data_IF_648121738995
#
_entry.id   IF_648121738995
#
_cell.length_a   1.000
_cell.length_b   1.000
_cell.length_c   1.000
_cell.angle_alpha   90.00
_cell.angle_beta   90.00
_cell.angle_gamma   90.00
#
_symmetry.space_group_name_H-M   'P 1'
#
loop_
_entity.id
_entity.type
_entity.pdbx_description
1 polymer ?
#
# COMPACT_ATOMS: atom_id res chain seq x y z
N UNK A 1 -28.32 -10.13 3.18
CA UNK A 1 -27.02 -9.84 3.69
C UNK A 1 -26.81 -8.50 2.89
N UNK A 2 -26.84 -8.06 3.73
CA UNK A 2 -26.35 -6.38 3.68
C UNK A 2 -24.65 -6.22 3.55
N UNK A 3 -24.00 -5.21 3.35
CA UNK A 3 -22.71 -5.04 2.98
C UNK A 3 -21.99 -5.27 4.18
N UNK A 4 -22.13 -4.74 5.61
CA UNK A 4 -21.77 -4.54 6.60
C UNK A 4 -22.05 -5.83 7.32
N UNK A 5 -22.87 -7.15 7.00
CA UNK A 5 -22.85 -8.67 6.99
C UNK A 5 -22.00 -9.06 6.34
N UNK A 6 -21.93 -9.01 5.50
CA UNK A 6 -20.81 -9.93 4.09
C UNK A 6 -19.40 -9.30 4.61
N UNK A 7 -19.32 -7.93 4.58
CA UNK A 7 -17.62 -7.71 5.36
C UNK A 7 -17.46 -7.85 6.50
N UNK A 8 -18.47 -7.90 7.87
CA UNK A 8 -18.37 -9.00 9.16
C UNK A 8 -17.75 -10.40 9.00
N UNK A 9 -18.55 -11.10 7.78
CA UNK A 9 -18.25 -12.31 7.27
C UNK A 9 -16.54 -12.79 7.21
N UNK A 10 -16.35 -11.82 6.54
CA UNK A 10 -15.03 -11.80 5.76
C UNK A 10 -14.18 -11.31 7.00
N UNK A 11 -14.27 -10.68 7.45
CA UNK A 11 -13.29 -9.68 8.91
C UNK A 11 -12.98 -10.75 9.71
N UNK A 12 -14.24 -11.36 10.15
CA UNK A 12 -14.42 -12.51 11.41
C UNK A 12 -13.46 -13.82 10.69
N UNK A 13 -13.30 -14.35 9.13
CA UNK A 13 -12.85 -15.32 8.30
C UNK A 13 -11.05 -15.03 8.90
N UNK A 14 -10.88 -13.58 8.25
CA UNK A 14 -9.33 -13.24 8.24
C UNK A 14 -9.10 -13.28 9.63
N UNK A 15 -9.65 -12.90 10.58
CA UNK A 15 -9.04 -13.24 12.18
C UNK A 15 -8.86 -14.48 12.33
N UNK A 16 -9.83 -15.40 11.83
CA UNK A 16 -9.91 -17.00 12.69
C UNK A 16 -8.96 -17.36 11.91
N UNK A 17 -8.79 -17.62 10.36
CA UNK A 17 -8.22 -18.63 9.28
C UNK A 17 -7.09 -17.50 8.63
N UNK A 18 -6.98 -16.19 8.73
CA UNK A 18 -6.27 -15.39 7.58
C UNK A 18 -6.90 -15.80 6.12
N UNK A 19 -6.25 -15.49 5.58
CA UNK A 19 -6.57 -15.44 3.93
C UNK A 19 -6.82 -17.06 3.38
N UNK A 20 -7.94 -17.68 3.55
CA UNK A 20 -8.59 -19.29 3.17
C UNK A 20 -7.07 -20.12 3.08
N UNK A 21 -6.54 -19.89 1.72
CA UNK A 21 -5.37 -20.22 1.13
C UNK A 21 -3.82 -19.37 1.43
N UNK A 22 -3.27 -19.54 2.77
CA UNK A 22 -2.12 -18.82 2.92
C UNK A 22 -0.72 -19.36 1.56
N UNK A 23 -0.93 -20.31 1.31
CA UNK A 23 -0.05 -21.02 0.28
C UNK A 23 -0.13 -20.65 -1.16
N UNK A 24 -1.34 -20.13 -1.57
CA UNK A 24 -1.72 -18.93 -2.39
C UNK A 24 -1.24 -17.76 -2.09
N UNK A 25 -0.98 -16.89 -1.42
CA UNK A 25 -0.53 -15.84 -1.34
C UNK A 25 1.37 -15.78 -1.28
N UNK A 26 2.03 -17.03 -0.48
CA UNK A 26 3.39 -17.32 -0.88
C UNK A 26 3.61 -18.05 -2.36
N UNK A 27 2.61 -18.41 -2.84
CA UNK A 27 2.93 -18.82 -4.03
C UNK A 27 2.56 -17.40 -5.54
N UNK A 28 1.86 -16.78 -4.87
CA UNK A 28 1.42 -14.94 -5.82
C UNK A 28 3.00 -14.48 -5.60
N UNK A 29 3.29 -14.96 -4.30
CA UNK A 29 5.06 -13.59 -4.31
C UNK A 29 5.95 -14.38 -4.80
N UNK A 30 6.06 -15.48 -4.79
CA UNK A 30 7.24 -16.91 -5.73
C UNK A 30 6.92 -16.40 -6.81
N UNK A 31 5.96 -16.93 -7.55
CA UNK A 31 5.64 -16.29 -9.47
C UNK A 31 5.64 -14.59 -9.31
N UNK A 32 5.06 -13.48 -8.37
CA UNK A 32 6.05 -12.48 -8.75
C UNK A 32 7.43 -12.30 -8.87
N UNK A 33 7.93 -12.69 -7.80
CA UNK A 33 9.66 -12.70 -7.85
C UNK A 33 10.34 -13.36 -8.91
N UNK A 34 9.90 -14.39 -9.16
CA UNK A 34 9.74 -15.03 -10.34
C UNK A 34 10.00 -14.50 -12.31
N UNK A 35 8.61 -13.65 -12.00
CA UNK A 35 8.24 -12.99 -13.11
C UNK A 35 8.94 -12.06 -12.99
N UNK A 36 8.55 -10.78 -11.89
CA UNK A 36 9.45 -9.67 -11.72
C UNK A 36 11.55 -9.80 -12.25
N UNK A 37 11.59 -10.25 -11.03
CA UNK A 37 13.27 -10.80 -11.29
C UNK A 37 14.06 -11.98 -12.26
N UNK A 38 13.28 -12.98 -12.44
CA UNK A 38 13.35 -13.79 -13.00
C UNK A 38 13.65 -13.02 -14.97
N UNK A 39 12.36 -12.52 -14.97
CA UNK A 39 11.82 -12.21 -16.11
C UNK A 39 12.99 -10.79 -16.78
N UNK A 40 13.26 -9.85 -15.61
CA UNK A 40 14.56 -9.08 -15.29
C UNK A 40 15.58 -9.24 -15.74
N UNK A 41 16.08 -10.31 -15.18
CA UNK A 41 17.52 -11.21 -15.27
C UNK A 41 17.57 -11.28 -16.75
N UNK A 42 16.85 -12.56 -17.19
CA UNK A 42 16.26 -12.62 -18.85
C UNK A 42 16.00 -11.48 -19.84
N UNK A 43 15.17 -10.50 -19.61
CA UNK A 43 15.27 -8.84 -20.25
C UNK A 43 16.81 -8.38 -20.09
N UNK A 44 17.47 -8.34 -19.01
CA UNK A 44 18.55 -7.43 -18.92
C UNK A 44 19.76 -8.47 -19.66
N UNK A 45 20.28 -9.96 -20.00
CA UNK A 45 19.98 -10.31 -20.44
C UNK A 45 20.53 -10.58 -22.10
N UNK A 46 19.27 -10.16 -22.70
CA UNK A 46 18.90 -10.43 -24.02
C UNK A 46 18.87 -8.94 -24.57
N UNK A 47 18.90 -7.90 -23.22
CA UNK A 47 18.53 -6.24 -24.15
C UNK A 47 20.00 -5.51 -24.18
N UNK A 48 20.69 -5.46 -25.37
CA UNK A 48 21.35 -4.76 -25.72
C UNK A 48 22.20 -3.79 -25.16
N UNK A 49 20.90 -2.86 -24.53
CA UNK A 49 21.27 -1.21 -24.25
C UNK A 49 20.51 -0.88 -22.98
N UNK A 50 20.79 -0.82 -21.98
CA UNK A 50 19.75 -0.23 -20.99
C UNK A 50 18.79 0.98 -21.26
N UNK A 51 19.07 1.61 -22.35
CA UNK A 51 18.20 2.74 -22.71
C UNK A 51 16.92 2.01 -23.31
N UNK A 52 16.94 0.95 -23.89
CA UNK A 52 15.96 0.42 -24.19
C UNK A 52 14.59 -0.24 -23.25
N UNK A 53 15.00 -0.15 -22.44
CA UNK A 53 13.91 -0.41 -21.18
C UNK A 53 12.90 0.55 -20.73
N UNK A 54 11.38 0.16 -20.55
CA UNK A 54 10.66 1.08 -20.47
C UNK A 54 10.83 1.61 -19.05
N UNK A 55 10.55 2.48 -18.77
CA UNK A 55 10.68 3.87 -17.66
C UNK A 55 9.89 3.35 -16.34
N UNK A 56 9.53 2.52 -16.08
CA UNK A 56 8.49 1.95 -15.29
C UNK A 56 8.86 1.37 -14.09
N UNK A 57 10.18 0.78 -14.03
CA UNK A 57 10.86 0.24 -12.87
C UNK A 57 11.72 0.33 -12.12
N UNK A 58 12.40 1.77 -12.53
CA UNK A 58 13.53 1.79 -11.97
C UNK A 58 14.47 1.11 -10.70
N UNK A 59 13.56 1.31 -9.76
CA UNK A 59 13.80 0.26 -8.48
C UNK A 59 13.90 -1.34 -9.02
N UNK A 60 13.85 -1.94 -9.77
CA UNK A 60 14.08 -3.42 -9.77
C UNK A 60 15.25 -3.08 -11.00
N UNK A 61 14.97 -2.51 -11.82
CA UNK A 61 16.29 -2.53 -12.37
C UNK A 61 17.94 -1.93 -11.45
N UNK A 62 17.75 -1.46 -11.13
CA UNK A 62 18.73 -0.50 -10.21
C UNK A 62 19.23 -1.92 -9.12
N UNK A 63 18.03 -2.86 -8.37
CA UNK A 63 18.43 -3.84 -7.92
C UNK A 63 18.60 -5.10 -8.84
N UNK A 64 18.36 -5.36 -9.76
CA UNK A 64 19.17 -6.34 -10.94
C UNK A 64 20.53 -6.00 -11.22
N UNK A 65 20.86 -4.61 -11.31
CA UNK A 65 22.15 -4.15 -11.50
C UNK A 65 23.12 -4.39 -10.55
N UNK A 66 22.72 -3.39 -9.16
CA UNK A 66 23.33 -3.50 -7.92
C UNK A 66 23.78 -4.88 -7.24
N UNK A 67 22.61 -6.05 -8.17
CA UNK A 67 22.65 -7.32 -7.70
C UNK A 67 23.69 -8.34 -8.51
N UNK A 68 23.55 -7.62 -9.71
CA UNK A 68 24.61 -7.68 -11.21
C UNK A 68 26.02 -7.82 -10.68
N UNK A 69 26.20 -6.49 -9.88
CA UNK A 69 27.63 -5.46 -9.33
C UNK A 69 28.39 -6.67 -8.47
N UNK A 70 27.17 -7.07 -7.74
CA UNK A 70 27.74 -7.96 -6.03
C UNK A 70 28.11 -9.54 -6.37
N UNK A 71 27.68 -9.78 -7.60
CA UNK A 71 28.04 -10.91 -8.29
C UNK A 71 29.50 -10.93 -9.01
N UNK A 72 29.60 -9.58 -9.91
CA UNK A 72 31.06 -9.07 -10.15
C UNK A 72 32.26 -9.26 -8.97
N UNK A 73 31.58 -8.61 -7.87
CA UNK A 73 32.67 -8.77 -6.85
C UNK A 73 33.29 -9.44 -6.21
N UNK A 74 32.20 -10.68 -6.64
CA UNK A 74 32.62 -12.02 -5.95
C UNK A 74 33.45 -13.07 -6.76
N UNK A 75 33.58 -12.60 -8.15
CA UNK A 75 34.05 -13.46 -9.14
C UNK A 75 33.58 -14.71 -9.15
N UNK A 76 33.82 -15.65 -10.37
CA UNK A 76 34.16 -14.97 -11.60
C UNK A 76 33.07 -15.13 -12.49
N UNK A 77 32.14 -14.45 -13.27
CA UNK A 77 30.96 -13.87 -14.11
C UNK A 77 31.76 -13.04 -15.47
N UNK A 78 33.37 -13.04 -15.45
CA UNK A 78 33.96 -12.44 -16.14
C UNK A 78 33.43 -12.91 -17.55
N UNK A 79 32.47 -12.31 -18.32
CA UNK A 79 31.59 -12.12 -19.53
C UNK A 79 31.03 -10.78 -19.87
N UNK A 80 30.45 -10.59 -19.07
CA UNK A 80 29.10 -9.39 -19.12
C UNK A 80 29.90 -8.05 -18.69
N UNK A 81 30.46 -7.49 -19.41
CA UNK A 81 31.28 -6.01 -19.08
C UNK A 81 30.26 -4.97 -19.67
N UNK A 82 29.71 -4.49 -18.78
CA UNK A 82 28.76 -3.12 -18.90
C UNK A 82 29.43 -1.71 -19.03
N UNK A 83 29.23 -0.76 -20.12
CA UNK A 83 29.81 0.02 -20.43
C UNK A 83 30.43 1.44 -19.43
N UNK A 84 31.59 0.58 -18.77
CA UNK A 84 32.11 1.63 -17.44
C UNK A 84 31.96 3.35 -17.75
N UNK A 85 31.04 4.33 -18.60
CA UNK A 85 31.13 5.63 -18.71
C UNK A 85 30.14 6.32 -17.94
N UNK A 86 28.98 5.30 -17.40
CA UNK A 86 27.85 5.81 -17.28
C UNK A 86 27.89 5.78 -15.63
N UNK A 87 28.84 5.59 -14.84
CA UNK A 87 28.52 5.14 -13.49
C UNK A 87 30.23 5.54 -12.90
N UNK A 88 30.32 6.26 -11.49
CA UNK A 88 31.43 6.40 -10.91
C UNK A 88 31.23 5.48 -9.81
N UNK A 89 32.10 4.46 -9.47
CA UNK A 89 32.14 3.62 -8.15
C UNK A 89 32.54 4.35 -7.34
N UNK A 90 31.23 4.21 -6.69
CA UNK A 90 31.70 4.79 -5.18
C UNK A 90 30.44 5.87 -4.57
N UNK A 91 30.60 6.93 -5.89
CA UNK A 91 29.59 8.14 -6.17
C UNK A 91 27.80 7.74 -5.74
N UNK A 92 27.52 6.42 -7.07
CA UNK A 92 26.35 5.99 -7.57
C UNK A 92 25.72 5.29 -5.94
N UNK A 93 26.76 4.36 -5.39
CA UNK A 93 26.21 3.66 -4.07
C UNK A 93 25.69 4.45 -3.06
N UNK A 94 26.00 5.91 -3.12
CA UNK A 94 25.74 6.52 -1.79
C UNK A 94 24.61 7.34 -2.49
N UNK A 95 24.26 7.03 -3.42
CA UNK A 95 22.92 7.89 -3.97
C UNK A 95 21.71 7.53 -3.73
N UNK A 96 21.55 5.91 -3.90
CA UNK A 96 20.63 4.84 -3.53
C UNK A 96 20.74 4.50 -2.07
N UNK A 97 21.96 4.85 -1.44
CA UNK A 97 21.97 4.80 -0.09
C UNK A 97 20.84 6.22 0.74
N UNK A 98 21.41 6.98 0.35
CA UNK A 98 20.38 8.28 0.55
C UNK A 98 18.79 8.11 0.63
N UNK A 99 18.66 7.68 -0.94
CA UNK A 99 17.01 7.09 -1.36
C UNK A 99 16.35 6.38 -0.20
N UNK A 100 17.44 4.89 0.04
CA UNK A 100 16.80 3.94 0.47
C UNK A 100 16.53 4.72 2.30
N UNK A 101 17.87 5.20 3.28
CA UNK A 101 17.36 6.22 4.52
C UNK A 101 16.26 7.07 4.16
N UNK A 102 16.18 7.84 3.14
CA UNK A 102 14.80 8.96 2.87
C UNK A 102 13.40 8.15 3.12
N UNK A 103 13.54 7.20 2.42
CA UNK A 103 12.30 5.98 2.04
C UNK A 103 12.01 5.45 3.29
N UNK A 104 13.35 4.29 3.76
CA UNK A 104 12.72 3.66 5.43
C UNK A 104 12.10 5.02 6.49
N UNK A 105 12.84 6.01 6.31
CA UNK A 105 12.59 7.02 7.61
C UNK A 105 11.36 7.57 7.61
N UNK A 106 10.89 7.93 6.50
CA UNK A 106 9.66 8.38 6.00
C UNK A 106 8.41 7.64 6.05
N UNK A 107 8.94 6.26 5.70
CA UNK A 107 8.20 4.93 5.73
C UNK A 107 7.49 4.65 7.17
N UNK A 108 8.26 4.76 8.20
CA UNK A 108 8.58 4.98 9.64
C UNK A 108 7.58 5.95 10.03
N UNK A 109 7.76 7.26 9.51
CA UNK A 109 7.04 8.45 9.97
C UNK A 109 5.72 8.37 9.85
N UNK A 110 5.29 7.50 8.94
CA UNK A 110 3.96 7.81 7.75
C UNK A 110 3.22 6.68 9.50
N UNK A 111 3.48 5.87 10.00
CA UNK A 111 3.41 4.99 11.03
C UNK A 111 3.36 5.64 12.10
N UNK A 112 3.59 6.60 12.66
CA UNK A 112 3.69 7.16 13.87
C UNK A 112 1.89 7.42 14.54
N UNK A 113 1.44 7.54 13.43
CA UNK A 113 -0.38 7.79 13.79
C UNK A 113 -1.00 6.41 13.93
N UNK A 114 -2.03 6.68 15.28
CA UNK A 114 -2.85 6.00 15.39
C UNK A 114 -3.50 4.99 14.70
N UNK A 115 -3.46 5.10 13.40
CA UNK A 115 -3.90 3.97 12.33
C UNK A 115 -3.15 2.95 12.09
N UNK A 116 -1.66 3.20 12.28
CA UNK A 116 -0.67 2.41 12.22
C UNK A 116 -0.89 0.73 12.94
N UNK A 117 -1.68 0.77 14.23
CA UNK A 117 -2.07 -0.03 14.73
C UNK A 117 -2.73 -1.34 14.43
N UNK A 118 -3.36 -0.90 13.58
CA UNK A 118 -4.49 -1.91 12.25
C UNK A 118 -3.55 -2.76 11.44
N UNK A 119 -2.46 -1.91 11.41
CA UNK A 119 -1.71 -2.84 9.80
C UNK A 119 -0.99 -4.04 10.43
N UNK A 120 -0.71 -4.07 11.40
CA UNK A 120 0.44 -5.46 12.12
C UNK A 120 -0.49 -7.08 12.57
N UNK A 121 -1.28 -6.67 13.14
CA UNK A 121 -2.57 -7.97 13.53
C UNK A 121 -2.94 -8.42 12.15
N UNK A 122 -3.62 -8.03 11.23
CA UNK A 122 -4.12 -8.39 9.63
C UNK A 122 -2.96 -9.10 9.34
N UNK A 123 -1.35 -8.84 9.27
CA UNK A 123 -0.13 -9.17 8.84
C UNK A 123 0.17 -10.78 9.28
N UNK A 124 -0.32 -10.31 10.04
CA UNK A 124 0.67 -11.49 11.12
C UNK A 124 -0.49 -13.09 11.19
N UNK A 125 -1.77 -12.34 11.34
CA UNK A 125 -2.82 -13.41 11.58
C UNK A 125 -3.24 -14.40 10.31
N UNK A 126 -2.76 -13.46 9.10
CA UNK A 126 -2.80 -14.44 7.84
C UNK A 126 -1.58 -15.17 7.27
N UNK A 127 -0.38 -14.85 8.01
CA UNK A 127 0.41 -15.59 7.24
C UNK A 127 0.18 -16.98 7.86
N UNK A 128 1.23 -18.29 7.09
CA UNK A 128 1.17 -19.42 6.84
C UNK A 128 1.53 -20.08 8.00
N UNK A 129 2.78 -18.97 8.78
CA UNK A 129 3.45 -19.71 10.15
C UNK A 129 2.24 -19.13 11.24
N UNK A 130 2.16 -18.34 11.55
CA UNK A 130 1.07 -18.05 12.90
C UNK A 130 -0.43 -17.94 12.73
N UNK A 131 -1.42 -18.14 11.76
CA UNK A 131 -2.37 -18.41 11.28
C UNK A 131 -3.11 -19.27 12.20
N UNK A 132 -4.28 -19.16 13.29
CA UNK A 132 -5.00 -20.16 13.72
C UNK A 132 -4.06 -20.30 15.43
N UNK A 133 -3.16 -19.27 15.70
CA UNK A 133 -2.25 -19.19 17.15
C UNK A 133 -3.45 -18.77 17.35
N UNK A 134 -4.46 -18.83 18.29
CA UNK A 134 -5.41 -18.11 19.10
C UNK A 134 -4.97 -17.39 20.41
N UNK A 135 -3.38 -18.03 21.01
CA UNK A 135 -2.83 -16.97 21.87
C UNK A 135 -2.26 -15.65 21.41
N UNK A 136 -1.97 -15.51 20.18
CA UNK A 136 -1.12 -14.60 19.21
C UNK A 136 -2.28 -13.78 18.96
N UNK A 137 -3.54 -14.54 18.34
CA UNK A 137 -5.02 -13.59 18.50
C UNK A 137 -4.83 -12.52 19.19
N UNK A 138 -5.20 -13.28 20.75
CA UNK A 138 -5.61 -12.88 21.89
C UNK A 138 -4.05 -11.76 22.24
N UNK A 139 -3.01 -11.57 22.06
CA UNK A 139 -2.01 -10.90 22.21
C UNK A 139 -2.75 -9.76 21.04
N UNK A 140 -2.95 -9.74 19.96
CA UNK A 140 -2.33 -9.14 19.41
C UNK A 140 -4.62 -7.68 19.03
N UNK A 141 -5.39 -8.79 18.99
CA UNK A 141 -6.78 -8.33 19.29
C UNK A 141 -7.27 -8.49 20.47
N UNK A 142 -8.77 -7.61 20.51
CA UNK A 142 -8.90 -8.02 21.53
C UNK A 142 -9.67 -9.51 21.93
N UNK A 143 -10.41 -9.21 20.35
CA UNK A 143 -11.40 -10.62 20.28
C UNK A 143 -11.54 -11.45 19.06
N UNK A 144 -12.02 -11.88 18.68
CA UNK A 144 -12.92 -11.88 17.00
C UNK A 144 -14.13 -11.38 16.59
N UNK A 145 -14.36 -10.55 17.71
CA UNK A 145 -16.02 -9.81 17.75
C UNK A 145 -15.76 -8.06 17.58
N UNK A 146 -14.79 -7.83 18.75
CA UNK A 146 -14.51 -6.76 18.57
C UNK A 146 -13.01 -5.95 17.33
N UNK A 147 -12.22 -6.86 17.38
CA UNK A 147 -11.27 -6.60 16.37
C UNK A 147 -9.93 -5.52 16.99
N UNK A 148 -10.62 -4.80 18.02
CA UNK A 148 -9.65 -4.21 18.55
C UNK A 148 -8.03 -4.25 18.51
N UNK A 149 -7.03 -3.61 18.69
CA UNK A 149 -5.87 -3.89 18.39
C UNK A 149 -5.77 -3.89 20.11
N UNK A 150 -4.90 -4.75 20.73
CA UNK A 150 -4.54 -4.76 22.32
C UNK A 150 -3.63 -3.92 22.59
N UNK A 151 -3.70 -3.75 23.77
CA UNK A 151 -2.10 -2.61 24.02
C UNK A 151 -1.33 -3.28 23.52
N UNK A 152 -0.68 -4.52 23.58
CA UNK A 152 0.61 -5.40 23.07
C UNK A 152 0.23 -5.04 21.17
N UNK A 153 -0.58 -5.08 20.57
CA UNK A 153 -0.87 -5.18 19.24
C UNK A 153 -0.09 -3.86 19.47
N UNK A 154 -0.88 -2.93 19.69
CA UNK A 154 -0.79 -1.58 19.52
C UNK A 154 1.00 -1.41 19.70
N UNK A 155 1.13 -1.58 20.66
CA UNK A 155 2.90 -1.11 20.78
C UNK A 155 3.56 -2.26 20.17
N UNK A 156 3.31 -3.33 19.47
CA UNK A 156 3.79 -3.86 18.92
C UNK A 156 4.22 -3.12 17.41
N UNK A 157 2.88 -2.47 16.65
CA UNK A 157 2.87 -1.52 15.47
C UNK A 157 3.77 -0.54 15.87
N UNK A 158 3.99 0.17 17.11
CA UNK A 158 4.94 1.47 17.34
C UNK A 158 6.03 1.22 17.14
N UNK A 159 6.21 -0.17 17.87
CA UNK A 159 8.16 -0.84 17.99
C UNK A 159 8.52 -0.65 16.02
N UNK A 160 7.72 -1.18 15.66
CA UNK A 160 8.07 -1.62 14.45
C UNK A 160 8.40 -0.32 13.81
N UNK A 161 7.43 0.84 13.55
CA UNK A 161 7.72 2.34 12.95
C UNK A 161 8.56 2.63 13.71
N UNK A 162 8.84 2.22 15.01
CA UNK A 162 10.31 3.09 15.52
C UNK A 162 11.42 2.50 15.32
N UNK A 163 11.28 1.20 14.53
CA UNK A 163 12.68 0.40 14.05
C UNK A 163 12.72 0.83 12.90
N UNK A 164 11.98 1.15 11.86
CA UNK A 164 11.22 1.75 10.35
C UNK A 164 12.43 2.97 10.18
N UNK A 165 12.10 3.84 11.45
CA UNK A 165 12.63 5.31 11.01
C UNK A 165 13.63 5.44 11.87
N UNK A 166 14.38 4.42 12.98
CA UNK A 166 15.42 4.74 13.93
C UNK A 166 16.69 4.26 13.50
N UNK A 167 16.61 3.32 12.85
CA UNK A 167 17.60 2.60 12.24
C UNK A 167 18.14 2.65 10.93
N UNK A 168 17.46 3.21 9.65
CA UNK A 168 17.78 4.25 9.09
C UNK A 168 19.03 5.71 9.85
N UNK A 169 18.22 6.50 10.23
CA UNK A 169 19.42 6.88 11.84
C UNK A 169 20.16 6.43 12.21
N UNK A 170 20.30 5.40 12.61
CA UNK A 170 21.41 4.92 13.44
C UNK A 170 22.51 4.83 12.44
N UNK A 171 22.32 4.06 10.93
CA UNK A 171 23.27 3.98 10.12
C UNK A 171 23.80 5.30 9.64
N UNK A 172 23.25 6.49 9.59
CA UNK A 172 23.92 7.71 9.30
C UNK A 172 25.17 8.21 10.45
N UNK A 173 24.60 7.59 11.91
CA UNK A 173 25.51 8.07 12.96
C UNK A 173 27.05 7.29 12.95
N UNK A 174 27.88 8.15 12.68
CA UNK A 174 29.19 7.39 12.27
C UNK A 174 29.97 6.83 14.01
N UNK A 175 29.49 6.05 13.67
CA UNK A 175 29.33 4.86 15.67
C UNK A 175 29.36 3.25 14.79
N UNK A 176 30.10 2.50 15.41
CA UNK A 176 30.36 1.15 14.70
C UNK A 176 28.86 0.56 16.06
N UNK A 177 28.68 0.69 16.63
CA UNK A 177 27.81 0.04 17.36
C UNK A 177 26.16 0.64 16.96
N UNK A 178 25.96 2.06 16.64
CA UNK A 178 24.88 2.07 15.58
C UNK A 178 24.70 1.69 14.11
N UNK A 179 25.58 1.89 13.44
CA UNK A 179 25.95 1.13 12.35
C UNK A 179 25.40 -0.24 12.51
N UNK A 180 25.33 -1.14 13.51
CA UNK A 180 25.48 -2.52 13.30
C UNK A 180 23.72 -2.44 13.65
N UNK A 181 23.89 -1.63 14.95
CA UNK A 181 21.60 -1.10 15.09
C UNK A 181 21.06 -1.03 14.09
N UNK A 182 21.36 -0.52 13.14
CA UNK A 182 20.83 0.01 11.97
C UNK A 182 20.63 -1.03 11.46
N UNK A 183 22.06 -1.89 10.82
CA UNK A 183 22.00 -3.16 9.62
C UNK A 183 21.21 -3.91 10.10
N UNK A 184 21.02 -4.50 11.52
CA UNK A 184 20.42 -5.39 12.38
C UNK A 184 18.86 -5.36 12.17
N UNK A 185 18.56 -4.22 12.63
CA UNK A 185 17.57 -3.55 12.64
C UNK A 185 16.09 -3.45 11.24
N UNK A 186 17.30 -3.14 10.41
CA UNK A 186 16.57 -3.14 9.21
C UNK A 186 16.47 -4.36 8.56
N UNK A 187 17.07 -5.29 8.94
CA UNK A 187 17.45 -6.62 8.17
C UNK A 187 15.89 -7.30 9.21
N UNK A 188 16.23 -7.43 10.53
CA UNK A 188 15.39 -8.05 11.26
C UNK A 188 13.94 -7.55 10.77
N UNK A 189 13.67 -6.12 10.69
CA UNK A 189 12.27 -5.79 9.87
C UNK A 189 11.64 -6.82 9.00
N UNK A 190 12.83 -6.51 7.82
CA UNK A 190 12.16 -7.12 6.47
C UNK A 190 12.18 -8.69 6.68
N UNK A 191 13.05 -8.77 7.35
CA UNK A 191 12.85 -10.53 7.32
C UNK A 191 11.16 -10.41 8.05
N UNK A 192 11.37 -10.08 8.78
CA UNK A 192 9.87 -10.45 10.08
C UNK A 192 8.63 -9.58 8.33
N UNK A 193 8.63 -9.05 7.41
CA UNK A 193 7.74 -8.85 6.69
C UNK A 193 7.73 -9.77 5.30
N UNK A 194 8.64 -10.30 5.20
CA UNK A 194 8.78 -11.55 4.29
C UNK A 194 8.15 -12.83 4.91
N UNK A 195 8.33 -13.19 6.51
CA UNK A 195 7.55 -14.05 6.89
C UNK A 195 6.21 -13.92 7.09
N UNK A 196 5.90 -12.50 7.03
CA UNK A 196 4.05 -12.10 7.60
C UNK A 196 3.71 -11.88 6.32
N UNK A 197 3.88 -12.09 4.75
CA UNK A 197 3.31 -11.71 4.14
C UNK A 197 2.05 -10.96 3.86
N UNK A 198 1.93 -9.96 3.15
CA UNK A 198 0.43 -9.32 2.99
C UNK A 198 -0.09 -9.97 1.54
N UNK A 199 -1.43 -10.09 1.57
CA UNK A 199 -2.31 -10.45 0.17
C UNK A 199 -2.02 -9.69 -0.94
N UNK A 200 -1.02 -8.70 -1.09
CA UNK A 200 -0.86 -7.77 -2.24
C UNK A 200 1.03 -7.92 -2.48
N UNK A 201 1.62 -7.52 -3.27
CA UNK A 201 2.94 -7.81 -3.70
C UNK A 201 3.26 -6.80 -2.56
N UNK A 202 4.07 -6.95 -1.57
CA UNK A 202 4.86 -6.32 -1.11
C UNK A 202 6.95 -7.29 -1.22
N UNK A 203 6.94 -8.47 -1.33
CA UNK A 203 7.10 -9.00 -0.76
C UNK A 203 8.88 -9.10 -1.71
N UNK A 204 8.71 -8.38 -3.33
CA UNK A 204 9.90 -8.19 -3.68
C UNK A 204 10.31 -7.04 -3.47
N UNK A 205 9.57 -6.31 -3.56
CA UNK A 205 10.39 -4.80 -2.84
C UNK A 205 10.97 -5.21 -1.04
N UNK A 206 10.59 -5.74 -0.48
CA UNK A 206 11.39 -5.63 1.12
C UNK A 206 12.49 -6.64 0.35
N UNK A 207 12.48 -7.60 -0.20
CA UNK A 207 13.82 -8.21 -0.08
C UNK A 207 14.57 -7.98 -0.89
N UNK A 208 14.53 -7.31 -2.19
CA UNK A 208 15.27 -5.77 -2.70
C UNK A 208 16.02 -5.19 -1.80
N UNK A 209 15.18 -4.35 -0.72
CA UNK A 209 15.41 -3.60 0.06
C UNK A 209 16.85 -4.02 1.10
N UNK A 210 16.37 -5.06 1.52
CA UNK A 210 16.78 -5.87 2.83
C UNK A 210 18.58 -6.50 2.25
N UNK A 211 18.45 -6.58 1.30
CA UNK A 211 19.46 -7.11 0.26
C UNK A 211 20.45 -6.07 -0.14
N UNK A 212 19.86 -4.94 -0.65
CA UNK A 212 20.64 -3.84 -0.77
C UNK A 212 21.26 -2.80 0.03
N UNK A 213 20.08 -2.74 1.66
CA UNK A 213 21.00 -2.42 2.89
C UNK A 213 22.20 -3.11 3.10
N UNK A 214 21.91 -4.45 2.99
CA UNK A 214 23.01 -4.81 3.61
C UNK A 214 24.45 -4.64 2.53
N UNK A 215 24.26 -4.78 1.27
CA UNK A 215 25.17 -4.49 0.33
C UNK A 215 25.85 -3.32 0.63
N UNK A 216 24.94 -1.96 0.93
CA UNK A 216 25.55 -0.45 0.88
C UNK A 216 25.75 -0.20 2.10
N UNK A 217 25.06 -0.59 3.31
CA UNK A 217 26.11 -0.37 4.39
C UNK A 217 26.87 -1.50 5.34
N UNK A 218 27.15 -2.08 4.51
CA UNK A 218 27.80 -3.24 5.24
C UNK A 218 29.15 -3.53 4.18
N UNK A 219 28.69 -4.41 2.69
CA UNK A 219 29.69 -4.49 1.77
C UNK A 219 30.61 -3.07 1.31
N UNK A 220 29.51 -2.41 0.83
CA UNK A 220 30.08 -0.94 0.25
C UNK A 220 30.95 -0.05 0.60
N UNK A 221 30.30 0.22 1.71
CA UNK A 221 30.46 0.92 2.94
C UNK A 221 30.28 0.35 4.36
N UNK A 222 31.04 1.14 5.58
CA UNK A 222 30.74 0.63 6.75
C UNK A 222 29.27 1.65 7.09
N UNK A 223 28.68 1.75 7.36
CA UNK A 223 27.53 2.73 7.51
C UNK A 223 27.36 3.87 6.52
N UNK A 224 26.42 5.00 6.44
CA UNK A 224 26.60 6.04 5.64
C UNK A 224 28.08 7.00 5.45
N UNK A 225 28.38 6.62 3.90
CA UNK A 225 29.11 7.73 3.26
C UNK A 225 29.60 9.45 3.59
N UNK A 226 29.50 9.58 4.54
CA UNK A 226 29.93 11.28 4.44
C UNK A 226 30.87 12.00 3.78
N UNK A 227 31.61 10.83 3.67
CA UNK A 227 32.38 11.99 2.49
C UNK A 227 31.83 11.85 1.27
N UNK A 228 31.46 10.79 0.64
CA UNK A 228 30.81 11.13 -0.75
C UNK A 228 29.42 12.23 -0.33
N UNK A 229 29.00 12.62 0.86
CA UNK A 229 27.61 13.36 0.55
C UNK A 229 28.52 14.90 0.85
N UNK A 230 29.73 15.12 1.11
CA UNK A 230 30.13 16.30 1.49
C UNK A 230 31.09 16.65 -0.56
N UNK A 231 31.24 16.03 -0.71
CA UNK A 231 32.01 15.75 -2.26
C UNK A 231 30.60 15.61 -3.33
N UNK A 232 28.99 15.81 -2.65
CA UNK A 232 28.11 15.88 -3.89
C UNK A 232 27.83 17.16 -4.77
N UNK A 233 27.59 17.08 -6.21
CA UNK A 233 27.30 18.09 -6.75
C UNK A 233 26.03 18.82 -5.67
N UNK A 234 26.01 20.19 -5.81
CA UNK A 234 25.08 21.13 -5.16
C UNK A 234 23.61 20.97 -5.30
N UNK A 235 23.32 20.79 -6.97
CA UNK A 235 22.02 20.59 -7.50
C UNK A 235 21.37 19.06 -7.36
N UNK A 236 22.08 18.34 -6.67
CA UNK A 236 22.18 16.62 -6.57
C UNK A 236 21.53 16.93 -4.70
N UNK A 237 22.09 18.01 -4.02
CA UNK A 237 21.56 18.00 -2.62
C UNK A 237 20.45 18.68 -2.94
N UNK A 238 20.28 19.97 -3.48
CA UNK A 238 18.64 20.51 -3.47
C UNK A 238 18.02 19.93 -4.02
N UNK A 239 18.01 19.10 -4.95
CA UNK A 239 16.90 17.91 -5.41
C UNK A 239 16.54 16.62 -4.34
N UNK A 240 17.56 15.92 -3.39
CA UNK A 240 17.64 15.51 -2.27
C UNK A 240 16.40 16.61 -1.19
N UNK A 241 16.57 17.75 -0.72
CA UNK A 241 16.50 18.50 -0.02
C UNK A 241 14.84 18.72 -0.47
N UNK A 242 14.89 18.89 -1.38
CA UNK A 242 13.10 19.30 -2.11
C UNK A 242 12.55 18.10 -1.83
N UNK A 243 13.07 16.61 -2.50
CA UNK A 243 12.26 15.49 -1.85
C UNK A 243 11.83 15.35 -0.50
N UNK A 244 13.22 15.32 0.49
CA UNK A 244 12.79 15.28 1.68
C UNK A 244 11.77 16.51 2.62
N UNK A 245 11.44 17.54 1.61
CA UNK A 245 10.16 18.20 2.16
C UNK A 245 9.45 17.99 1.70
N UNK A 246 8.78 17.61 0.33
CA UNK A 246 8.06 17.39 -0.08
C UNK A 246 7.21 15.95 0.39
N UNK A 247 8.14 14.97 1.21
CA UNK A 247 7.81 14.23 2.09
C UNK A 247 7.37 14.14 3.03
N UNK A 248 8.16 15.80 3.82
CA UNK A 248 7.51 16.29 4.94
C UNK A 248 5.94 16.57 5.00
N UNK A 249 5.70 17.27 3.98
CA UNK A 249 4.57 18.10 3.01
C UNK A 249 3.38 17.01 2.84
N UNK A 250 3.93 15.77 2.52
CA UNK A 250 2.80 14.60 2.14
C UNK A 250 2.41 13.95 3.98
N UNK A 251 3.11 14.19 4.58
CA UNK A 251 2.78 13.85 6.11
C UNK A 251 2.13 14.49 6.68
N UNK A 252 1.91 15.93 6.07
CA UNK A 252 1.06 17.01 7.07
C UNK A 252 -0.61 17.41 6.33
N UNK A 253 -0.07 17.13 4.90
CA UNK A 253 -0.99 17.18 3.77
C UNK A 253 -0.96 15.71 2.91
N UNK A 254 -1.62 14.79 2.97
CA UNK A 254 -1.72 13.46 2.67
C UNK A 254 -2.16 13.09 1.67
N UNK A 255 -3.47 14.18 1.57
CA UNK A 255 -4.24 14.79 0.53
C UNK A 255 -3.55 15.03 -0.87
N UNK A 256 -3.12 15.95 -0.52
CA UNK A 256 -2.14 16.86 -1.49
C UNK A 256 -0.81 15.90 -1.97
N UNK A 257 -0.35 15.04 -1.43
CA UNK A 257 0.60 14.16 -1.96
C UNK A 257 0.80 13.06 -1.49
N UNK A 258 0.59 12.27 -2.94
CA UNK A 258 0.51 10.47 -2.88
C UNK A 258 1.34 10.06 -2.07
N UNK A 259 0.92 8.91 -0.85
CA UNK A 259 1.64 7.94 0.15
C UNK A 259 2.91 7.70 -0.59
N UNK A 260 2.76 7.36 -1.84
CA UNK A 260 4.23 6.83 -2.65
C UNK A 260 5.50 7.91 -2.73
N UNK A 261 4.64 9.23 -3.10
CA UNK A 261 5.72 10.33 -3.12
C UNK A 261 6.44 10.67 -1.45
N UNK A 262 5.65 10.37 -0.93
CA UNK A 262 5.86 10.77 0.31
C UNK A 262 6.33 9.94 1.16
N UNK A 263 6.32 8.92 0.81
CA UNK A 263 7.06 7.56 0.80
C UNK A 263 6.12 6.96 2.50
N UNK A 264 4.83 7.48 2.67
CA UNK A 264 3.85 6.70 3.37
C UNK A 264 3.49 5.12 3.09
N UNK A 265 4.26 4.13 3.25
CA UNK A 265 4.00 3.03 2.42
C UNK A 265 3.50 2.04 3.29
N UNK A 266 2.47 1.70 3.41
CA UNK A 266 2.10 0.63 4.17
C UNK A 266 1.67 1.23 5.39
N UNK A 267 1.18 2.54 5.90
CA UNK A 267 0.94 3.61 6.94
C UNK A 267 -0.17 2.55 7.75
N UNK A 268 -1.35 2.10 6.81
CA UNK A 268 -2.75 1.83 7.41
C UNK A 268 -3.36 3.46 6.91
N UNK A 269 -3.06 4.32 6.56
CA UNK A 269 -3.86 5.30 6.33
C UNK A 269 -2.56 6.38 4.88
N UNK A 270 -3.90 5.88 3.70
CA UNK A 270 -3.32 6.92 2.59
C UNK A 270 -5.30 6.96 2.07
N UNK A 271 -5.48 8.26 1.39
CA UNK A 271 -6.08 8.61 0.42
C UNK A 271 -6.76 7.24 -0.67
N UNK A 272 -8.13 6.74 -0.42
CA UNK A 272 -8.94 5.61 -0.91
C UNK A 272 -9.93 6.01 -1.64
N UNK A 273 -10.26 5.30 -2.68
CA UNK A 273 -11.63 6.03 -4.00
C UNK A 273 -12.07 4.31 -3.87
N UNK A 274 -13.43 4.41 -4.28
CA UNK A 274 -14.41 3.21 -4.33
C UNK A 274 -15.26 3.41 -4.95
N UNK A 275 -15.45 2.68 -6.50
CA UNK A 275 -16.50 3.02 -7.21
C UNK A 275 -17.21 2.04 -7.18
N UNK A 276 -19.11 2.80 -7.24
CA UNK A 276 -20.18 1.46 -6.98
C UNK A 276 -20.70 2.03 -8.38
N UNK A 277 -21.00 1.05 -9.18
CA UNK A 277 -21.94 1.08 -10.36
C UNK A 277 -23.15 -0.12 -10.51
N UNK A 278 -24.18 0.37 -10.94
CA UNK A 278 -25.20 -0.02 -10.92
C UNK A 278 -25.17 -1.03 -11.59
N UNK A 279 -26.00 -2.01 -11.34
CA UNK A 279 -25.85 -3.55 -12.14
C UNK A 279 -26.98 -3.27 -13.50
N UNK A 280 -27.07 -2.63 -14.32
CA UNK A 280 -27.84 -2.96 -15.55
C UNK A 280 -27.09 -2.58 -16.81
N UNK A 281 -27.76 -3.47 -17.75
CA UNK A 281 -27.52 -3.71 -18.61
C UNK A 281 -26.55 -2.39 -19.53
N UNK A 282 -27.76 -1.08 -19.28
CA UNK A 282 -27.01 0.15 -19.82
C UNK A 282 -25.74 0.23 -19.66
N UNK A 283 -25.24 0.27 -18.05
CA UNK A 283 -24.08 0.59 -17.30
C UNK A 283 -23.33 -0.01 -17.69
N UNK A 284 -23.47 -1.44 -18.05
CA UNK A 284 -22.50 -2.25 -18.64
C UNK A 284 -22.00 -1.83 -20.11
N UNK A 285 -22.74 -2.01 -20.63
CA UNK A 285 -22.41 -0.94 -22.33
C UNK A 285 -21.69 -0.10 -22.36
N UNK A 286 -21.89 1.38 -21.17
CA UNK A 286 -21.18 2.63 -21.03
C UNK A 286 -19.81 1.99 -20.75
N UNK A 287 -19.80 0.69 -19.65
CA UNK A 287 -18.42 0.71 -19.20
C UNK A 287 -17.39 -0.47 -20.51
N UNK A 288 -18.14 -1.40 -21.22
CA UNK A 288 -17.61 -1.45 -22.29
C UNK A 288 -16.88 -0.77 -23.58
N UNK A 289 -17.75 -0.03 -23.65
CA UNK A 289 -17.15 1.34 -24.85
C UNK A 289 -15.99 1.77 -24.64
N UNK A 290 -15.30 1.74 -22.98
CA UNK A 290 -14.46 2.26 -22.75
C UNK A 290 -13.01 1.28 -22.01
N UNK A 291 -13.44 -0.17 -21.63
CA UNK A 291 -12.64 -0.87 -21.41
C UNK A 291 -13.75 -2.76 -21.46
N UNK A 292 -13.52 -3.25 -22.03
CA UNK A 292 -14.49 -4.71 -21.72
C UNK A 292 -13.77 -5.78 -20.91
N UNK A 293 -12.93 -4.88 -20.68
CA UNK A 293 -12.05 -5.77 -19.30
C UNK A 293 -12.41 -5.39 -17.78
N UNK A 294 -12.84 -4.50 -17.68
CA UNK A 294 -13.21 -3.53 -16.21
C UNK A 294 -14.34 -4.42 -15.46
N UNK A 295 -14.39 -5.58 -16.26
CA UNK A 295 -15.73 -6.57 -15.29
C UNK A 295 -16.58 -6.28 -15.79
N UNK A 296 -17.37 -7.63 -15.59
CA UNK A 296 -19.10 -7.15 -16.08
C UNK A 296 -19.62 -7.01 -14.76
N UNK A 297 -20.52 -5.75 -14.92
CA UNK A 297 -20.99 -5.96 -13.22
C UNK A 297 -22.05 -6.23 -13.30
N UNK A 298 -22.28 -7.77 -13.97
CA UNK A 298 -23.62 -8.48 -14.00
C UNK A 298 -23.10 -9.45 -13.43
N UNK A 299 -21.91 -9.79 -13.51
CA UNK A 299 -21.10 -11.36 -13.66
C UNK A 299 -21.41 -11.45 -12.08
N UNK A 300 -21.77 -10.53 -11.48
CA UNK A 300 -22.08 -10.38 -9.57
C UNK A 300 -22.88 -11.54 -9.21
N UNK A 301 -24.13 -11.78 -10.19
CA UNK A 301 -25.15 -12.46 -9.55
C UNK A 301 -25.94 -13.79 -10.19
N UNK A 302 -26.04 -14.96 -9.81
CA UNK A 302 -25.38 -15.40 -8.50
C UNK A 302 -23.69 -15.50 -8.45
N UNK A 303 -23.00 -14.88 -8.08
CA UNK A 303 -21.37 -15.20 -8.04
C UNK A 303 -21.35 -16.05 -7.36
N UNK A 304 -20.32 -17.22 -7.65
CA UNK A 304 -19.86 -18.72 -7.00
C UNK A 304 -19.13 -17.84 -6.03
N UNK A 305 -19.69 -18.44 -4.89
CA UNK A 305 -18.97 -18.56 -3.24
C UNK A 305 -17.07 -17.71 -3.53
N UNK A 306 -16.70 -18.57 -4.79
CA UNK A 306 -15.30 -18.08 -4.99
C UNK A 306 -15.12 -16.70 -5.50
N UNK A 307 -16.06 -16.23 -6.76
CA UNK A 307 -16.10 -14.75 -7.00
C UNK A 307 -16.52 -13.67 -5.65
N UNK A 308 -17.29 -13.86 -4.94
CA UNK A 308 -17.96 -13.07 -3.68
C UNK A 308 -16.71 -13.09 -2.58
N UNK A 309 -15.48 -14.57 -2.48
CA UNK A 309 -14.40 -14.55 -1.80
C UNK A 309 -13.61 -12.89 -2.34
N UNK A 310 -13.05 -13.58 -3.45
CA UNK A 310 -12.71 -12.18 -4.61
C UNK A 310 -12.72 -10.66 -4.63
N UNK A 311 -14.38 -10.72 -4.08
CA UNK A 311 -14.02 -9.26 -3.81
C UNK A 311 -14.63 -8.40 -2.72
N UNK A 312 -15.70 -9.54 -1.90
CA UNK A 312 -15.48 -9.08 -0.31
C UNK A 312 -13.94 -9.41 0.41
N UNK A 313 -13.36 -10.19 0.30
CA UNK A 313 -12.32 -10.34 1.42
C UNK A 313 -10.82 -9.41 1.47
N UNK A 314 -10.62 -8.87 0.09
CA UNK A 314 -9.60 -8.21 0.37
C UNK A 314 -10.08 -6.83 0.48
N UNK A 315 -11.71 -6.49 0.61
CA UNK A 315 -12.08 -5.43 0.65
C UNK A 315 -12.45 -5.17 2.36
N UNK A 316 -12.50 -6.24 3.34
CA UNK A 316 -12.38 -6.40 4.19
C UNK A 316 -11.21 -6.89 4.95
N UNK A 317 -9.90 -6.78 4.25
CA UNK A 317 -8.58 -6.73 4.93
C UNK A 317 -8.52 -5.47 4.66
N UNK A 318 -8.27 -4.58 3.81
CA UNK A 318 -8.38 -3.02 3.89
C UNK A 318 -9.01 -2.77 4.81
N UNK A 319 -10.26 -2.46 4.79
CA UNK A 319 -11.07 -2.46 6.39
C UNK A 319 -10.17 -2.74 7.58
N UNK A 320 -9.85 -3.66 8.04
CA UNK A 320 -9.22 -4.12 8.98
C UNK A 320 -7.59 -3.80 8.93
N UNK A 321 -7.15 -3.36 7.73
CA UNK A 321 -5.96 -2.38 7.99
C UNK A 321 -5.68 -1.11 8.08
N UNK A 322 -6.81 -0.53 7.86
CA UNK A 322 -6.60 0.81 7.51
C UNK A 322 -7.60 1.66 8.11
N UNK A 323 -7.24 2.68 9.01
CA UNK A 323 -7.91 3.14 9.87
C UNK A 323 -9.37 4.14 9.37
N UNK A 324 -9.07 4.71 8.22
CA UNK A 324 -10.26 5.58 7.13
C UNK A 324 -11.35 4.68 6.47
N UNK A 325 -10.92 3.30 6.11
CA UNK A 325 -11.56 2.36 5.72
C UNK A 325 -12.95 2.05 6.83
N UNK A 326 -12.95 2.64 8.38
CA UNK A 326 -13.95 2.37 8.60
C UNK A 326 -15.36 2.67 8.68
N UNK A 327 -15.42 3.77 8.34
CA UNK A 327 -16.65 4.10 8.06
C UNK A 327 -17.63 3.72 6.60
N UNK A 328 -16.86 3.02 5.81
CA UNK A 328 -17.33 2.55 4.62
C UNK A 328 -18.53 2.00 4.68
N UNK A 329 -19.25 1.11 5.41
CA UNK A 329 -20.50 0.22 5.28
C UNK A 329 -21.55 1.76 5.51
N UNK A 330 -21.11 2.77 6.33
CA UNK A 330 -22.28 3.79 6.34
C UNK A 330 -22.09 4.39 5.41
N UNK A 331 -20.89 4.50 4.51
CA UNK A 331 -21.20 5.51 3.23
C UNK A 331 -21.88 4.95 1.88
N UNK A 332 -21.58 3.31 2.08
CA UNK A 332 -22.31 2.28 0.89
C UNK A 332 -23.94 2.91 1.71
N UNK A 333 -24.17 2.79 3.05
CA UNK A 333 -25.34 2.76 3.41
C UNK A 333 -26.52 4.25 2.89
N UNK A 334 -25.48 5.23 3.35
CA UNK A 334 -25.72 6.20 2.84
C UNK A 334 -26.03 6.73 0.91
N UNK A 335 -25.54 6.12 0.39
CA UNK A 335 -25.67 5.80 -1.17
C UNK A 335 -27.04 5.34 -1.10
N UNK A 336 -27.10 3.98 -0.47
CA UNK A 336 -28.10 2.78 -0.91
C UNK A 336 -29.48 4.02 -0.52
N UNK A 337 -29.70 4.42 0.99
CA UNK A 337 -31.49 5.22 1.01
C UNK A 337 -31.33 6.63 0.41
N UNK A 338 -30.06 7.04 -0.20
CA UNK A 338 -30.19 8.45 -1.28
C UNK A 338 -31.17 7.88 -2.52
N UNK A 339 -31.09 6.76 -2.95
CA UNK A 339 -32.24 5.89 -4.00
C UNK A 339 -33.27 5.57 -3.80
N UNK A 340 -33.53 5.90 -2.95
CA UNK A 340 -34.64 5.58 -2.18
C UNK A 340 -35.50 4.35 -1.42
N UNK A 341 -36.56 3.83 -0.93
CA UNK A 341 -36.17 2.73 0.50
C UNK A 341 -36.42 0.83 -0.24
N UNK A 342 -35.95 0.93 -1.51
CA UNK A 342 -36.09 -0.16 -2.13
C UNK A 342 -34.51 -0.84 -2.55
N UNK A 343 -33.52 0.18 -2.86
CA UNK A 343 -32.07 -0.28 -3.38
C UNK A 343 -31.63 -1.27 -2.29
N UNK A 344 -31.49 -2.80 -2.93
CA UNK A 344 -30.75 -3.46 -2.67
C UNK A 344 -29.31 -3.39 -2.93
N UNK A 345 -28.02 -4.17 -2.13
CA UNK A 345 -26.59 -4.09 -2.55
C UNK A 345 -26.59 -4.69 -3.63
N UNK A 346 -27.03 -5.53 -3.64
CA UNK A 346 -26.94 -7.08 -4.78
C UNK A 346 -27.44 -5.94 -6.22
N UNK A 347 -27.85 -5.12 -6.11
CA UNK A 347 -27.90 -4.41 -7.28
C UNK A 347 -26.94 -3.27 -7.84
N UNK A 348 -25.99 -3.42 -7.28
CA UNK A 348 -24.44 -2.34 -7.18
C UNK A 348 -23.47 -3.59 -6.81
N UNK A 349 -22.09 -3.03 -8.18
CA UNK A 349 -21.32 -3.41 -8.17
C UNK A 349 -19.58 -2.69 -7.88
N UNK A 350 -19.05 -3.08 -6.82
CA UNK A 350 -17.53 -2.24 -6.84
C UNK A 350 -16.89 -2.40 -7.91
N UNK A 351 -16.51 -1.56 -8.47
CA UNK A 351 -15.37 -1.84 -10.17
C UNK A 351 -14.39 -0.81 -10.07
N UNK A 352 -12.91 -1.51 -10.30
CA UNK A 352 -11.96 -0.94 -9.98
C UNK A 352 -11.52 0.75 -11.47
N UNK A 353 -12.29 1.27 -11.48
CA UNK A 353 -12.52 2.23 -12.91
C UNK A 353 -11.45 3.06 -12.72
N UNK A 354 -10.76 3.41 -11.46
CA UNK A 354 -9.42 4.35 -11.32
C UNK A 354 -8.40 3.32 -11.79
N UNK A 355 -7.88 2.05 -12.13
CA UNK A 355 -7.15 1.58 -12.72
C UNK A 355 -6.94 1.67 -14.07
N UNK A 356 -8.30 1.56 -14.49
CA UNK A 356 -8.14 1.89 -15.87
C UNK A 356 -8.01 2.96 -16.49
N UNK A 357 -7.92 4.56 -15.94
CA UNK A 357 -7.72 5.38 -16.45
C UNK A 357 -6.14 6.47 -15.76
N UNK A 358 -6.10 5.74 -14.29
CA UNK A 358 -4.77 6.02 -13.93
C UNK A 358 -3.63 4.95 -14.08
N UNK A 359 -3.98 3.73 -14.54
CA UNK A 359 -2.99 2.45 -14.89
C UNK A 359 -3.01 1.98 -13.25
N UNK A 360 -2.21 0.93 -12.27
CA UNK A 360 -2.07 0.01 -11.11
C UNK A 360 -1.47 1.67 -10.21
N UNK A 361 -1.75 2.67 -10.70
CA UNK A 361 -1.33 3.93 -9.77
C UNK A 361 -2.16 3.77 -8.07
N UNK A 362 -1.47 2.52 -7.22
CA UNK A 362 -2.50 2.91 -6.05
C UNK A 362 -2.39 4.55 -5.70
N UNK A 363 -2.42 5.03 -5.87
CA UNK A 363 -2.13 6.32 -4.95
C UNK A 363 -3.68 7.23 -5.77
N UNK A 364 -4.18 6.83 -4.99
CA UNK A 364 -5.85 7.39 -5.16
C UNK A 364 -6.11 9.09 -4.75
N UNK A 365 -5.09 9.86 -4.95
CA UNK A 365 -5.44 11.46 -4.87
C UNK A 365 -6.02 11.95 -5.79
N UNK A 366 -5.91 11.62 -7.49
CA UNK A 366 -5.60 11.90 -8.51
C UNK A 366 -7.73 11.94 -9.07
N UNK A 367 -8.39 10.81 -8.03
CA UNK A 367 -9.52 10.44 -8.45
C UNK A 367 -10.03 11.70 -9.02
N UNK A 368 -10.43 12.84 -8.01
CA UNK A 368 -10.60 14.21 -8.13
C UNK A 368 -10.53 14.94 -9.69
N UNK A 369 -9.27 14.86 -10.05
CA UNK A 369 -8.89 14.84 -11.08
C UNK A 369 -9.05 14.41 -12.93
N UNK A 370 -9.52 13.10 -12.35
CA UNK A 370 -9.98 12.25 -13.53
C UNK A 370 -11.29 11.40 -13.10
N UNK A 371 -12.38 12.14 -12.64
CA UNK A 371 -13.52 12.26 -12.41
C UNK A 371 -14.13 12.48 -13.71
N UNK A 372 -13.84 13.81 -14.05
CA UNK A 372 -14.57 14.51 -14.90
C UNK A 372 -14.23 13.29 -16.54
N UNK A 373 -12.98 12.96 -16.42
CA UNK A 373 -12.84 11.83 -17.94
C UNK A 373 -13.48 10.73 -17.84
N UNK A 374 -13.89 9.81 -16.59
CA UNK A 374 -14.93 9.13 -16.22
C UNK A 374 -15.94 9.49 -16.63
N UNK A 375 -16.35 10.95 -16.67
CA UNK A 375 -17.73 10.93 -17.03
C UNK A 375 -18.13 11.28 -18.34
N UNK A 376 -17.06 11.63 -19.21
CA UNK A 376 -16.81 11.98 -20.56
C UNK A 376 -16.85 11.13 -21.08
N UNK A 377 -15.94 9.60 -20.57
CA UNK A 377 -15.63 8.35 -21.41
C UNK A 377 -17.27 7.44 -21.56
N UNK A 378 -17.84 7.34 -20.02
CA UNK A 378 -18.75 6.29 -19.75
C UNK A 378 -20.18 6.98 -20.21
N UNK A 379 -19.87 8.37 -20.03
CA UNK A 379 -21.32 9.40 -19.95
C UNK A 379 -22.75 7.94 -19.02
N UNK A 380 -22.14 8.20 -17.65
CA UNK A 380 -23.37 7.83 -16.57
C UNK A 380 -24.68 9.13 -16.55
N UNK A 381 -25.58 8.38 -16.43
CA UNK A 381 -26.61 9.24 -16.23
C UNK A 381 -27.19 9.29 -14.71
N UNK A 382 -27.59 9.88 -13.13
CA UNK A 382 -27.68 10.83 -12.60
C UNK A 382 -27.90 9.38 -11.62
N UNK A 383 -27.17 8.62 -10.48
CA UNK A 383 -27.50 7.20 -9.98
C UNK A 383 -27.07 6.15 -10.28
N UNK A 384 -26.27 6.23 -11.31
CA UNK A 384 -25.41 5.37 -11.93
C UNK A 384 -24.09 4.91 -11.58
N UNK A 385 -23.35 5.86 -11.33
CA UNK A 385 -22.21 5.75 -10.61
C UNK A 385 -21.72 6.48 -9.42
N UNK A 386 -21.30 5.83 -8.28
CA UNK A 386 -21.13 6.54 -7.32
C UNK A 386 -19.65 6.61 -7.33
N UNK A 387 -19.06 7.52 -6.54
CA UNK A 387 -17.53 7.14 -5.76
C UNK A 387 -17.32 7.67 -4.58
N UNK A 388 -16.82 6.77 -3.59
CA UNK A 388 -16.65 6.82 -2.11
C UNK A 388 -15.20 7.41 -2.52
N UNK A 389 -14.45 8.52 -1.92
CA UNK A 389 -13.68 8.94 -1.44
C UNK A 389 -13.06 9.47 -0.29
N UNK A 390 -12.48 8.58 0.19
CA UNK A 390 -12.07 8.56 1.60
C UNK A 390 -10.32 9.07 1.85
N UNK A 391 -10.48 10.68 2.29
CA UNK A 391 -9.13 11.22 2.84
C UNK A 391 -8.30 10.31 3.88
N UNK A 392 -7.16 10.97 4.16
CA UNK A 392 -5.81 10.54 5.00
C UNK A 392 -5.89 11.57 6.11
N UNK A 393 -5.81 10.80 7.33
CA UNK A 393 -5.67 10.87 8.40
C UNK A 393 -4.22 12.38 8.53
N UNK A 394 -4.06 13.70 8.38
CA UNK A 394 -3.25 14.35 8.85
C UNK A 394 -2.32 14.11 10.20
N UNK A 395 -0.65 14.24 9.72
CA UNK A 395 -0.34 13.99 11.20
C UNK A 395 -0.27 15.40 12.15
N UNK A 396 -0.26 15.21 13.00
CA UNK A 396 -1.00 15.71 14.72
C UNK A 396 -2.54 16.07 14.37
N UNK A 397 -3.07 16.58 13.48
CA UNK A 397 -4.11 17.28 13.15
C UNK A 397 -5.68 16.24 13.51
N UNK A 398 -5.36 14.65 13.57
CA UNK A 398 -6.21 13.76 13.53
C UNK A 398 -7.68 13.77 13.00
N UNK A 399 -7.53 14.67 11.70
CA UNK A 399 -8.78 14.48 10.53
C UNK A 399 -8.31 14.35 9.79
N UNK A 400 -9.54 13.68 8.87
CA UNK A 400 -9.48 13.56 7.45
C UNK A 400 -10.77 14.20 6.82
N UNK A 401 -10.71 14.14 5.65
CA UNK A 401 -12.06 14.11 4.61
C UNK A 401 -12.96 12.90 4.15
N UNK A 402 -14.29 13.34 4.25
CA UNK A 402 -14.41 11.63 3.47
C UNK A 402 -15.90 12.67 2.03
N UNK A 403 -16.09 12.09 0.95
CA UNK A 403 -17.01 12.43 -0.16
C UNK A 403 -17.66 11.31 -0.31
N UNK A 404 -18.83 11.94 -1.12
CA UNK A 404 -19.89 10.85 -1.73
C UNK A 404 -20.01 11.65 -2.98
N UNK A 405 -19.45 11.32 -4.36
CA UNK A 405 -19.46 11.57 -5.38
C UNK A 405 -21.00 10.95 -6.14
N UNK A 406 -21.60 11.72 -7.30
CA UNK A 406 -22.28 11.39 -7.97
C UNK A 406 -21.36 11.30 -9.40
N UNK A 407 -21.18 10.28 -10.34
CA UNK A 407 -20.36 10.28 -11.93
C UNK A 407 -21.27 11.97 -12.77
N UNK A 408 -22.17 11.92 -12.80
CA UNK A 408 -22.93 13.33 -13.61
C UNK A 408 -22.86 14.63 -12.64
N UNK A 409 -23.29 14.70 -11.21
CA UNK A 409 -23.56 15.61 -10.36
C UNK A 409 -22.48 16.30 -9.62
N UNK A 410 -21.55 15.82 -9.88
CA UNK A 410 -20.23 15.81 -8.76
C UNK A 410 -20.57 15.56 -7.21
N UNK A 411 -19.54 16.16 -6.50
CA UNK A 411 -19.83 16.32 -4.92
C UNK A 411 -21.68 16.45 -4.61
N UNK A 412 -21.81 15.07 -4.18
CA UNK A 412 -23.58 14.98 -3.46
C UNK A 412 -23.53 15.15 -2.20
N UNK A 413 -22.12 14.71 -1.30
CA UNK A 413 -22.02 14.83 0.35
C UNK A 413 -20.41 14.68 0.36
N UNK A 414 -20.67 15.49 1.72
CA UNK A 414 -18.81 15.50 2.20
C UNK A 414 -18.97 15.53 3.70
N UNK A 415 -17.83 15.39 4.18
CA UNK A 415 -17.73 15.47 5.39
C UNK A 415 -16.47 15.43 6.01
N UNK A 416 -16.55 15.29 7.48
CA UNK A 416 -14.92 14.89 8.23
C UNK A 416 -15.23 13.63 9.08
N UNK A 417 -13.59 12.96 8.99
CA UNK A 417 -13.36 12.07 10.13
C UNK A 417 -12.41 12.53 10.88
N UNK A 418 -12.85 12.08 12.09
CA UNK A 418 -11.44 12.18 13.01
C UNK A 418 -11.03 10.56 13.80
N UNK A 419 -9.92 10.74 13.92
CA UNK A 419 -8.96 8.90 14.61
C UNK A 419 -10.23 8.68 15.98
N UNK A 420 -10.41 9.40 16.75
CA UNK A 420 -11.87 9.33 18.06
C UNK A 420 -12.98 8.92 17.15
N UNK A 421 -13.00 9.37 16.14
CA UNK A 421 -14.79 8.61 15.81
C UNK A 421 -14.29 7.35 15.09
N UNK A 422 -13.12 7.09 14.40
CA UNK A 422 -13.03 5.35 13.67
C UNK A 422 -11.99 4.86 15.22
N UNK A 423 -11.80 5.11 15.50
CA UNK A 423 -11.33 4.30 17.00
C UNK A 423 -12.75 3.63 17.90
N UNK A 424 -13.60 4.42 17.53
CA UNK A 424 -15.00 3.98 18.40
C UNK A 424 -15.70 2.94 17.58
N UNK A 425 -15.56 2.54 16.29
CA UNK A 425 -16.05 1.41 15.43
C UNK A 425 -14.94 0.25 15.04
N UNK A 426 -14.08 -0.04 15.95
CA UNK A 426 -12.82 -1.02 16.12
C UNK A 426 -13.76 -2.33 15.68
N UNK A 427 -14.68 -2.74 16.49
CA UNK A 427 -15.99 -3.60 16.16
C UNK A 427 -16.34 -3.65 14.48
N UNK A 428 -17.17 -4.97 14.46
CA UNK A 428 -17.34 -5.23 12.78
C UNK A 428 -17.71 -3.74 12.10
N UNK A 429 -17.54 -4.33 10.86
CA UNK A 429 -17.49 -3.20 9.48
C UNK A 429 -19.21 -2.58 9.84
N UNK A 430 -20.08 -3.39 9.97
CA UNK A 430 -21.45 -3.27 10.51
C UNK A 430 -21.54 -1.96 11.38
N UNK A 431 -20.52 -1.97 12.71
CA UNK A 431 -20.86 -1.27 13.74
C UNK A 431 -20.63 0.27 12.97
N UNK A 432 -20.26 0.69 11.75
CA UNK A 432 -20.15 1.96 10.98
C UNK A 432 -21.24 2.84 10.76
N UNK A 433 -22.69 1.71 10.89
CA UNK A 433 -23.94 2.19 10.77
C UNK A 433 -24.28 2.98 12.13
N UNK A 434 -23.88 3.02 13.56
CA UNK A 434 -23.95 3.47 14.26
C UNK A 434 -23.32 4.89 14.11
N UNK A 435 -22.38 5.28 13.36
CA UNK A 435 -21.92 6.45 13.35
C UNK A 435 -22.73 7.81 12.56
N UNK A 436 -22.69 8.74 13.37
CA UNK A 436 -23.43 9.76 13.43
C UNK A 436 -22.49 10.55 12.23
N UNK A 437 -22.63 10.55 11.23
CA UNK A 437 -21.45 10.99 10.32
C UNK A 437 -22.91 12.47 9.86
N UNK A 438 -21.69 13.58 10.27
CA UNK A 438 -22.00 15.14 10.11
C UNK A 438 -21.86 15.41 8.77
#
# INVERSE_FOLDING_TARGET
MTVGQRLDHFAKRIVKHGMERPSLVYRFHITMLLVNYGGYFILIALMPRPSDLPSYEYSVLLFAKLLAQSLDYLGPLNGVAFPNNWWQPGLDHFRIALGLIMQWFFSGIGKIGPWFQYVNGPFMLQSRWLRGSKWLQKLLIESEDKMTPTWFGTCLAHFAAFVEYAAPIALMIPSTTAIWLGIIGLTAMHVYILLTPAPFDVYSWNLCFCLSGIYLFYIASFGFDWTSWTGMNTWLRLWFLAEFCLCWYGQFFPDDVGYYLSHRYWAGNWVQTHFMVKKTQAVKEKLDKVDPRLGNPLSLHPAPYYLTCLGYMPFAYIWLATMNMKCIVRLVDDILSMGGPKMHVDEWAFVGLQGWLCGEFRDQIYTDAVMPLIQEACNFDEGECYLIRLGAFRMFQHEASWQIYDAKKGVIREGKLSTRMMSSIDSHPSASLELMMS
#
